data_IF_577853569287
#
_entry.id   IF_577853569287
#
_cell.length_a   1.000
_cell.length_b   1.000
_cell.length_c   1.000
_cell.angle_alpha   90.00
_cell.angle_beta   90.00
_cell.angle_gamma   90.00
#
_symmetry.space_group_name_H-M   'P 1'
#
loop_
_entity.id
_entity.type
_entity.pdbx_description
1 polymer ?
#
# COMPACT_ATOMS: atom_id res chain seq x y z
N UNK A 1 23.77 -5.44 -5.76
CA UNK A 1 22.56 -4.39 -5.56
C UNK A 1 22.87 -3.65 -4.10
N UNK A 2 23.15 -2.33 -4.90
CA UNK A 2 23.02 -1.33 -3.13
C UNK A 2 21.75 -0.77 -3.10
N UNK A 3 20.71 -1.51 -4.34
CA UNK A 3 19.53 -0.90 -3.44
C UNK A 3 19.30 0.76 -4.15
N UNK A 4 20.12 0.96 -4.67
CA UNK A 4 19.91 2.78 -5.53
C UNK A 4 19.44 2.49 -6.68
N UNK A 5 18.43 3.44 -7.29
CA UNK A 5 18.33 3.14 -8.82
C UNK A 5 19.06 3.92 -9.66
N UNK A 6 18.70 3.25 -10.40
CA UNK A 6 19.95 3.47 -11.96
C UNK A 6 18.87 3.42 -13.32
N UNK A 7 19.58 4.11 -14.08
CA UNK A 7 19.31 4.14 -15.26
C UNK A 7 19.33 2.79 -16.29
N UNK A 8 20.57 2.12 -16.24
CA UNK A 8 21.16 1.00 -16.50
C UNK A 8 20.26 0.19 -16.66
N UNK A 9 19.65 -0.21 -18.05
CA UNK A 9 18.34 -1.35 -18.42
C UNK A 9 18.72 -2.47 -18.36
N UNK A 10 19.81 -3.16 -18.09
CA UNK A 10 20.45 -4.49 -17.20
C UNK A 10 20.33 -4.42 -15.66
N UNK A 11 20.26 -3.46 -15.16
CA UNK A 11 19.66 -3.64 -13.74
C UNK A 11 18.64 -4.51 -13.48
N UNK A 12 18.79 -5.25 -12.23
CA UNK A 12 17.56 -5.98 -11.80
C UNK A 12 16.26 -5.33 -10.82
N UNK A 13 15.07 -5.29 -11.57
CA UNK A 13 14.16 -4.15 -11.38
C UNK A 13 13.33 -5.23 -10.80
N UNK A 14 13.13 -4.83 -9.34
CA UNK A 14 12.46 -5.07 -8.01
C UNK A 14 10.63 -4.76 -8.34
N UNK A 15 10.14 -5.70 -8.74
CA UNK A 15 8.66 -5.42 -8.34
C UNK A 15 7.79 -6.11 -7.33
N UNK A 16 7.35 -5.28 -6.71
CA UNK A 16 6.87 -5.39 -5.79
C UNK A 16 5.61 -5.96 -5.81
N UNK A 17 4.64 -6.94 -5.48
CA UNK A 17 2.97 -8.00 -5.86
C UNK A 17 2.46 -8.56 -4.90
N UNK A 18 1.52 -8.05 -4.67
CA UNK A 18 0.17 -8.92 -3.93
C UNK A 18 -1.01 -9.71 -4.99
N UNK A 19 -1.82 -10.40 -4.47
CA UNK A 19 -2.21 -10.90 -5.23
C UNK A 19 -3.88 -10.14 -4.58
N UNK A 20 -4.65 -9.70 -5.42
CA UNK A 20 -5.64 -8.92 -5.14
C UNK A 20 -6.70 -9.55 -4.59
N UNK A 21 -7.18 -10.81 -4.83
CA UNK A 21 -8.02 -11.78 -3.60
C UNK A 21 -7.93 -13.08 -4.18
N UNK A 22 -7.59 -14.23 -3.59
CA UNK A 22 -7.80 -15.27 -3.98
C UNK A 22 -9.74 -15.81 -4.13
N UNK A 23 -10.20 -16.18 -4.86
CA UNK A 23 -11.99 -16.42 -5.43
C UNK A 23 -12.02 -17.74 -5.55
N UNK A 24 -11.36 -18.42 -4.83
CA UNK A 24 -11.18 -20.37 -5.62
C UNK A 24 -10.97 -20.69 -3.89
N UNK A 25 -11.79 -22.46 -3.90
CA UNK A 25 -11.15 -22.81 -2.28
C UNK A 25 -11.60 -22.20 -0.92
N UNK A 26 -10.59 -21.98 -0.01
CA UNK A 26 -10.82 -21.10 1.21
C UNK A 26 -10.82 -19.45 0.93
N UNK A 27 -10.66 -19.02 -0.79
CA UNK A 27 -10.92 -17.99 -1.06
C UNK A 27 -12.29 -16.84 -0.09
N UNK A 28 -12.17 -15.57 -1.00
CA UNK A 28 -13.88 -15.04 -0.96
C UNK A 28 -14.30 -15.18 -2.01
N UNK A 29 -15.60 -14.79 -2.17
CA UNK A 29 -16.47 -14.54 -3.20
C UNK A 29 -15.93 -13.63 -4.39
N UNK A 30 -16.24 -13.85 -5.52
CA UNK A 30 -16.03 -12.28 -6.05
C UNK A 30 -16.56 -11.22 -5.94
N UNK A 31 -17.39 -11.22 -5.54
CA UNK A 31 -18.24 -9.82 -4.72
C UNK A 31 -17.90 -9.12 -3.68
N UNK A 32 -17.24 -10.11 -3.02
CA UNK A 32 -16.85 -10.05 -1.60
C UNK A 32 -15.13 -9.49 -1.54
N UNK A 33 -14.51 -9.81 -2.66
CA UNK A 33 -13.15 -9.19 -3.35
C UNK A 33 -13.11 -7.53 -3.96
N UNK A 34 -14.92 -7.46 -4.87
CA UNK A 34 -14.81 -6.70 -5.32
C UNK A 34 -14.43 -5.39 -4.38
N UNK A 35 -16.13 -5.49 -2.83
CA UNK A 35 -16.77 -4.92 -2.09
C UNK A 35 -15.43 -4.31 -0.77
N UNK A 36 -14.45 -5.54 -0.86
CA UNK A 36 -13.01 -5.10 -0.09
C UNK A 36 -12.11 -4.34 -0.95
N UNK A 37 -12.23 -4.03 -2.26
CA UNK A 37 -10.63 -3.49 -2.83
C UNK A 37 -11.56 -2.23 -2.51
N UNK A 38 -12.86 -1.89 -3.48
CA UNK A 38 -13.61 -0.60 -3.12
C UNK A 38 -13.38 -0.21 -1.35
N UNK A 39 -14.06 -0.39 -0.62
CA UNK A 39 -13.98 -0.07 0.86
C UNK A 39 -12.42 0.08 1.06
N UNK A 40 -11.25 -0.28 0.75
CA UNK A 40 -9.93 -0.43 0.98
C UNK A 40 -9.73 1.38 0.08
N UNK A 41 -10.32 1.29 -0.92
CA UNK A 41 -9.91 2.98 -1.69
C UNK A 41 -10.47 4.01 -0.88
N UNK A 42 -11.34 3.70 -0.72
CA UNK A 42 -12.30 4.81 0.07
C UNK A 42 -11.13 5.06 1.87
N UNK A 43 -10.88 4.22 2.29
CA UNK A 43 -9.59 4.94 3.48
C UNK A 43 -8.61 5.49 2.86
N UNK A 44 -7.98 5.74 1.57
CA UNK A 44 -6.89 6.42 0.80
C UNK A 44 -6.97 7.67 1.66
N UNK A 45 -6.32 8.17 2.48
CA UNK A 45 -5.76 9.44 3.58
C UNK A 45 -6.77 9.85 4.33
N UNK A 46 -7.37 9.12 4.56
CA UNK A 46 -8.65 9.29 5.96
C UNK A 46 -8.36 9.55 7.07
N UNK A 47 -6.61 8.68 7.54
CA UNK A 47 -6.23 8.99 8.56
C UNK A 47 -6.92 8.27 9.72
N UNK A 48 -7.27 7.39 9.31
CA UNK A 48 -8.42 6.45 10.46
C UNK A 48 -7.92 6.48 12.23
N UNK A 49 -8.71 7.21 13.16
CA UNK A 49 -8.75 6.98 14.15
C UNK A 49 -8.57 5.81 15.37
N UNK A 50 -8.37 4.63 14.19
CA UNK A 50 -8.53 3.57 15.76
C UNK A 50 -7.31 3.24 16.21
N UNK A 51 -7.43 1.53 16.22
CA UNK A 51 -6.11 1.35 17.30
C UNK A 51 -5.49 0.36 16.36
N UNK A 52 -4.69 0.08 16.66
CA UNK A 52 -3.28 -1.38 15.98
C UNK A 52 -3.08 -2.13 17.29
N UNK A 53 -3.57 -3.25 17.22
CA UNK A 53 -3.34 -4.49 18.13
C UNK A 53 -2.51 -5.40 18.23
N UNK A 54 -1.87 -5.59 18.65
CA UNK A 54 -0.50 -6.35 19.24
C UNK A 54 -0.59 -8.00 20.32
N UNK A 55 -1.53 -8.50 19.54
CA UNK A 55 -1.93 -9.94 20.82
C UNK A 55 -0.93 -10.70 21.18
N UNK A 56 -0.36 -10.90 22.13
CA UNK A 56 0.48 -11.50 23.02
C UNK A 56 -0.35 -12.64 23.76
N UNK A 57 0.30 -13.66 23.41
CA UNK A 57 0.22 -15.01 23.92
C UNK A 57 1.32 -16.22 24.03
N UNK A 58 0.77 -17.44 24.68
CA UNK A 58 2.02 -18.33 24.95
C UNK A 58 2.39 -19.42 23.86
N UNK A 59 1.64 -18.78 22.44
CA UNK A 59 1.96 -19.78 21.05
C UNK A 59 3.06 -19.43 20.57
N UNK A 60 3.74 -20.26 20.16
CA UNK A 60 5.21 -19.52 19.53
C UNK A 60 4.98 -19.28 18.21
N UNK A 61 3.48 -18.96 17.53
CA UNK A 61 3.09 -17.97 16.73
C UNK A 61 3.33 -16.70 17.11
N UNK A 62 2.91 -16.13 18.28
CA UNK A 62 2.76 -14.93 19.24
C UNK A 62 4.34 -14.36 19.53
N UNK A 63 5.04 -15.73 19.88
CA UNK A 63 6.52 -15.40 20.67
C UNK A 63 7.20 -14.74 19.67
N UNK A 64 7.37 -15.78 18.86
CA UNK A 64 8.28 -15.49 17.88
C UNK A 64 8.37 -14.02 17.47
N UNK A 65 7.32 -13.00 17.69
CA UNK A 65 7.29 -11.59 17.14
C UNK A 65 7.12 -10.51 18.41
N UNK A 66 6.94 -10.80 19.68
CA UNK A 66 7.22 -10.56 20.99
C UNK A 66 7.95 -9.62 21.51
N UNK A 67 9.26 -9.71 21.00
CA UNK A 67 10.88 -8.84 20.36
C UNK A 67 10.26 -7.43 20.38
N UNK A 68 9.47 -7.33 19.27
CA UNK A 68 8.82 -6.52 18.53
C UNK A 68 7.92 -5.40 19.03
N UNK A 69 6.87 -6.25 19.44
CA UNK A 69 5.66 -5.60 19.90
C UNK A 69 5.40 -4.09 20.57
N UNK A 70 6.20 -4.19 22.04
CA UNK A 70 6.42 -2.59 22.78
C UNK A 70 7.19 -1.86 21.39
N UNK A 71 8.05 -1.83 21.12
CA UNK A 71 9.05 -1.10 20.07
C UNK A 71 7.81 -0.32 18.94
N UNK A 72 7.42 -1.45 18.52
CA UNK A 72 6.21 -1.00 17.41
C UNK A 72 5.09 0.00 17.92
N UNK A 73 4.44 -0.32 18.47
CA UNK A 73 3.95 0.44 19.41
C UNK A 73 3.88 1.41 19.78
N UNK A 74 5.28 1.79 20.48
CA UNK A 74 6.22 2.70 20.47
C UNK A 74 5.61 4.15 19.24
N UNK A 75 6.46 3.30 18.37
CA UNK A 75 6.70 4.09 17.25
C UNK A 75 5.28 4.33 16.79
N UNK A 76 4.01 3.53 16.42
CA UNK A 76 2.95 4.24 16.32
C UNK A 76 2.48 5.19 16.95
N UNK A 77 2.29 5.33 18.56
CA UNK A 77 1.84 6.18 19.34
C UNK A 77 2.68 7.90 19.29
N UNK A 78 3.90 7.48 18.75
CA UNK A 78 4.80 8.70 18.42
C UNK A 78 4.40 9.31 17.04
N UNK A 79 3.89 8.56 16.14
CA UNK A 79 3.16 9.01 14.83
C UNK A 79 1.84 9.25 14.70
N UNK A 80 1.18 9.15 16.49
CA UNK A 80 0.00 9.97 17.11
C UNK A 80 -1.13 8.51 16.24
N UNK A 81 -1.13 6.90 16.20
CA UNK A 81 -1.72 6.35 16.21
C UNK A 81 -2.05 5.87 17.35
N UNK A 82 -3.26 5.03 17.72
CA UNK A 82 -3.59 4.31 18.76
C UNK A 82 -2.66 3.02 18.52
N UNK A 83 -2.27 2.54 19.91
CA UNK A 83 -1.93 1.05 19.46
C UNK A 83 -1.28 0.72 20.57
N UNK A 84 -1.89 -0.85 20.89
CA UNK A 84 -1.87 -1.42 22.45
C UNK A 84 -1.45 -3.03 22.16
N UNK A 85 -0.52 -3.73 22.75
CA UNK A 85 0.09 -4.35 23.19
C UNK A 85 -1.51 -5.31 24.30
N UNK A 86 -1.67 -6.37 24.14
CA UNK A 86 -2.32 -6.91 25.28
C UNK A 86 -2.58 -8.43 25.25
N UNK A 87 -2.46 -9.37 26.15
CA UNK A 87 -2.86 -10.65 26.70
C UNK A 87 -3.92 -11.05 26.06
N UNK A 88 -3.87 -11.70 24.71
CA UNK A 88 -4.91 -12.51 23.72
C UNK A 88 -4.51 -13.27 22.35
N UNK A 89 -5.47 -13.46 21.82
CA UNK A 89 -5.48 -13.96 20.45
C UNK A 89 -6.05 -13.34 19.52
N UNK A 90 -7.16 -12.56 19.51
CA UNK A 90 -7.48 -11.56 18.76
C UNK A 90 -7.97 -10.79 19.55
N UNK A 91 -7.73 -9.18 18.52
CA UNK A 91 -8.77 -7.92 19.91
C UNK A 91 -10.58 -8.23 20.48
N UNK A 92 -10.90 -8.15 21.18
CA UNK A 92 -11.65 -8.18 21.53
C UNK A 92 -12.63 -7.18 22.23
N UNK A 93 -14.18 -7.02 21.51
CA UNK A 93 -15.37 -6.06 21.54
C UNK A 93 -14.53 -4.61 21.16
N UNK A 94 -14.11 -4.62 20.04
CA UNK A 94 -13.13 -3.00 19.62
C UNK A 94 -13.78 -2.62 18.50
N UNK A 95 -14.37 -1.66 18.50
CA UNK A 95 -15.24 -1.11 17.43
C UNK A 95 -14.15 -0.57 16.29
N UNK A 96 -12.96 -0.51 16.31
CA UNK A 96 -11.67 0.35 16.18
C UNK A 96 -10.66 -0.18 15.60
N UNK A 97 -10.92 -1.51 15.11
CA UNK A 97 -9.57 -2.53 14.83
C UNK A 97 -8.75 -1.68 13.61
N UNK A 98 -7.98 -0.82 13.41
CA UNK A 98 -7.29 -0.10 12.67
C UNK A 98 -6.01 -1.18 11.83
N UNK A 99 -5.45 -1.91 12.66
CA UNK A 99 -4.43 -3.34 12.59
C UNK A 99 -4.50 -4.16 13.18
N UNK A 100 -3.83 -5.02 12.78
CA UNK A 100 -4.01 -6.53 14.27
C UNK A 100 -2.56 -7.44 13.79
N UNK A 101 -1.48 -7.73 15.08
CA UNK A 101 -0.55 -8.65 14.48
C UNK A 101 -0.89 -9.96 16.00
N UNK A 102 -1.86 -10.88 14.85
CA UNK A 102 -1.98 -12.13 15.78
C UNK A 102 -0.93 -13.46 15.37
N UNK A 103 -1.21 -13.89 17.00
CA UNK A 103 -0.26 -15.40 16.98
C UNK A 103 -0.89 -16.40 17.04
N UNK A 104 -1.92 -17.13 16.08
CA UNK A 104 -2.82 -18.58 16.58
C UNK A 104 -2.82 -19.37 15.56
N UNK A 105 -3.20 -20.59 15.72
CA UNK A 105 -3.38 -21.60 14.43
C UNK A 105 -4.54 -21.37 13.89
N UNK A 106 -5.81 -20.94 15.31
CA UNK A 106 -7.39 -20.90 14.81
C UNK A 106 -8.08 -19.57 15.52
N UNK A 107 -8.63 -19.24 14.89
CA UNK A 107 -9.99 -18.22 15.60
C UNK A 107 -11.11 -17.81 14.65
N UNK A 108 -11.76 -17.31 15.38
CA UNK A 108 -13.24 -17.15 14.71
C UNK A 108 -13.30 -15.76 14.96
N UNK A 109 -13.14 -14.86 13.97
CA UNK A 109 -13.17 -13.46 14.35
C UNK A 109 -14.66 -12.69 14.20
N UNK A 110 -15.89 -13.38 14.10
CA UNK A 110 -17.28 -13.18 13.95
C UNK A 110 -17.48 -12.96 15.39
N UNK A 111 -16.95 -13.89 16.21
CA UNK A 111 -17.25 -14.23 18.07
C UNK A 111 -16.28 -12.65 18.83
N UNK A 112 -15.77 -12.51 18.10
CA UNK A 112 -14.60 -11.24 18.81
C UNK A 112 -15.79 -10.21 18.86
N UNK A 113 -16.79 -9.59 18.23
CA UNK A 113 -17.27 -8.37 18.31
C UNK A 113 -17.05 -7.54 18.24
N UNK A 114 -15.38 -7.40 17.46
CA UNK A 114 -14.81 -6.53 17.03
C UNK A 114 -14.85 -6.05 15.49
N UNK A 115 -14.54 -4.68 14.96
CA UNK A 115 -14.27 -4.35 13.61
C UNK A 115 -13.62 -4.07 13.03
N UNK A 116 -13.19 -4.09 11.89
CA UNK A 116 -12.22 -4.05 11.17
C UNK A 116 -12.39 -2.81 10.09
N UNK A 117 -11.51 -1.78 10.78
CA UNK A 117 -11.60 -0.11 10.03
C UNK A 117 -11.22 -0.40 8.18
N UNK A 118 -11.66 0.37 7.87
CA UNK A 118 -11.35 0.82 6.34
C UNK A 118 -9.48 0.83 5.79
N UNK A 119 -8.67 0.15 5.20
CA UNK A 119 -7.57 0.33 5.40
C UNK A 119 -6.85 -0.51 5.91
N UNK A 120 -7.34 -1.11 6.79
CA UNK A 120 -6.75 -2.11 8.15
C UNK A 120 -5.85 -3.12 7.19
N UNK A 121 -4.33 -3.19 7.90
CA UNK A 121 -4.01 -4.39 7.79
C UNK A 121 -4.18 -5.21 9.12
N UNK A 122 -4.86 -6.78 8.60
CA UNK A 122 -4.37 -7.40 9.80
C UNK A 122 -4.41 -8.75 9.81
N UNK A 123 -3.15 -9.27 10.28
CA UNK A 123 -2.17 -10.41 9.88
C UNK A 123 -1.86 -11.13 10.86
N UNK A 124 -1.93 -12.58 10.38
CA UNK A 124 -1.72 -14.03 11.45
C UNK A 124 -0.26 -14.46 11.16
N UNK A 125 0.44 -14.86 11.64
CA UNK A 125 1.51 -15.83 11.90
C UNK A 125 1.01 -17.13 12.37
N UNK A 126 0.94 -18.24 11.44
CA UNK A 126 0.17 -19.21 11.15
C UNK A 126 0.86 -20.62 9.98
N UNK A 127 0.85 -21.87 10.07
CA UNK A 127 1.49 -22.34 9.44
C UNK A 127 0.89 -22.46 7.70
N UNK A 128 -0.20 -22.31 7.64
CA UNK A 128 -1.52 -22.69 6.62
C UNK A 128 -2.28 -21.06 6.28
N UNK A 129 -2.10 -19.99 6.83
CA UNK A 129 -3.01 -19.04 6.66
C UNK A 129 -2.96 -18.32 5.24
N UNK A 130 -1.92 -19.00 4.37
CA UNK A 130 -2.11 -18.58 2.75
C UNK A 130 -2.12 -20.17 2.35
N UNK A 131 -2.18 -21.39 2.81
CA UNK A 131 -2.33 -22.48 1.75
C UNK A 131 -4.28 -22.28 1.46
N UNK A 132 -4.34 -22.05 0.33
CA UNK A 132 -5.97 -22.29 -0.25
C UNK A 132 -6.99 -23.26 -0.54
N UNK A 133 -6.21 -24.15 -0.51
CA UNK A 133 -7.05 -25.72 -0.94
C UNK A 133 -7.76 -25.66 0.64
N UNK A 134 -8.51 -26.39 0.15
CA UNK A 134 -10.23 -26.77 0.97
C UNK A 134 -9.38 -27.36 1.69
N UNK A 135 -8.24 -28.70 1.82
CA UNK A 135 -7.72 -29.69 3.00
C UNK A 135 -7.29 -28.87 3.93
N UNK A 136 -6.89 -27.53 4.21
CA UNK A 136 -5.71 -27.13 5.22
C UNK A 136 -6.64 -26.36 6.54
N UNK A 137 -6.29 -26.85 7.53
CA UNK A 137 -6.97 -27.01 8.77
C UNK A 137 -7.06 -25.52 9.77
N UNK A 138 -5.75 -24.47 9.34
CA UNK A 138 -5.88 -23.37 10.24
C UNK A 138 -6.66 -22.61 9.28
N UNK A 139 -7.38 -21.66 10.34
CA UNK A 139 -7.85 -20.66 10.02
C UNK A 139 -6.90 -19.65 9.13
N UNK A 140 -7.61 -19.34 7.54
CA UNK A 140 -6.88 -18.69 6.53
C UNK A 140 -6.59 -17.05 6.59
N UNK A 141 -5.97 -16.51 6.14
CA UNK A 141 -5.86 -14.86 5.90
C UNK A 141 -7.02 -14.46 4.98
N UNK A 142 -7.68 -15.29 4.50
CA UNK A 142 -9.15 -14.77 3.66
C UNK A 142 -10.43 -14.28 5.09
N UNK A 143 -10.32 -14.92 5.91
CA UNK A 143 -10.95 -14.57 7.53
C UNK A 143 -11.09 -13.20 7.67
N UNK A 144 -9.66 -12.41 8.07
CA UNK A 144 -9.78 -11.02 7.58
C UNK A 144 -10.51 -10.56 6.82
N UNK A 145 -10.12 -10.89 5.05
CA UNK A 145 -10.72 -10.08 4.21
C UNK A 145 -12.36 -9.75 4.10
N UNK A 146 -12.93 -11.26 4.42
CA UNK A 146 -14.01 -11.16 4.79
C UNK A 146 -14.41 -10.15 5.99
N UNK A 147 -14.08 -10.35 6.41
CA UNK A 147 -14.41 -9.09 7.85
C UNK A 147 -13.83 -7.69 7.75
N UNK A 148 -13.09 -7.34 6.34
CA UNK A 148 -13.12 -5.91 5.80
C UNK A 148 -11.31 -5.75 5.82
N UNK A 149 -10.63 -6.24 6.28
CA UNK A 149 -9.30 -6.20 6.33
C UNK A 149 -8.76 -5.62 4.42
N UNK A 150 -7.98 -4.49 4.68
CA UNK A 150 -7.78 -4.14 3.25
C UNK A 150 -6.53 -5.12 3.01
N UNK A 151 -5.70 -6.14 3.67
CA UNK A 151 -4.58 -6.94 3.13
C UNK A 151 -4.43 -7.61 4.49
N UNK A 152 -3.63 -8.70 4.18
CA UNK A 152 -3.58 -10.43 5.00
C UNK A 152 -2.15 -10.60 4.24
N UNK A 153 -1.63 -11.75 5.32
CA UNK A 153 -0.63 -12.42 4.60
C UNK A 153 -0.76 -13.78 5.45
N UNK A 154 0.10 -14.26 4.90
CA UNK A 154 0.00 -16.19 5.22
C UNK A 154 0.73 -17.32 4.62
N UNK A 155 1.08 -18.19 4.98
CA UNK A 155 2.06 -18.96 4.54
C UNK A 155 1.27 -20.57 3.52
N UNK A 156 1.56 -20.53 2.61
CA UNK A 156 1.68 -21.77 1.31
C UNK A 156 1.69 -23.18 1.44
N UNK A 157 2.45 -23.34 2.26
CA UNK A 157 3.55 -24.59 2.63
C UNK A 157 3.43 -24.58 4.61
N UNK A 158 3.98 -25.81 4.89
CA UNK A 158 4.28 -25.85 6.05
C UNK A 158 5.42 -25.00 6.55
N UNK A 159 5.87 -23.89 7.47
CA UNK A 159 6.78 -23.35 7.88
C UNK A 159 6.61 -23.63 9.52
N UNK A 160 8.27 -23.76 9.58
CA UNK A 160 8.68 -23.72 11.03
C UNK A 160 8.36 -22.27 11.21
N UNK A 161 7.90 -22.40 12.46
CA UNK A 161 7.39 -20.68 13.06
C UNK A 161 9.03 -19.72 12.83
N UNK A 162 9.80 -19.48 12.19
CA UNK A 162 10.68 -18.42 11.68
C UNK A 162 10.49 -17.32 11.18
N UNK A 163 10.49 -16.42 12.02
CA UNK A 163 10.42 -14.81 11.91
C UNK A 163 10.52 -14.59 10.39
N UNK A 164 11.66 -14.56 10.10
CA UNK A 164 12.10 -14.56 8.94
C UNK A 164 11.53 -14.27 8.03
N UNK A 165 10.44 -14.72 7.23
CA UNK A 165 9.19 -14.95 6.50
C UNK A 165 7.75 -14.93 6.77
N UNK A 166 7.52 -14.21 8.26
CA UNK A 166 6.56 -13.52 7.89
C UNK A 166 7.04 -11.93 8.29
N UNK A 167 5.83 -10.98 8.03
CA UNK A 167 5.89 -9.65 8.54
C UNK A 167 6.45 -9.52 10.13
N UNK A 168 7.48 -8.51 9.84
CA UNK A 168 7.63 -8.05 11.70
C UNK A 168 6.28 -7.12 11.79
N UNK A 169 6.10 -6.99 13.38
CA UNK A 169 5.52 -6.26 13.97
C UNK A 169 5.60 -4.47 13.32
N UNK A 170 6.53 -4.03 12.50
CA UNK A 170 6.80 -2.87 12.07
C UNK A 170 6.02 -2.53 10.98
N UNK A 171 5.80 -3.84 10.33
CA UNK A 171 4.69 -3.72 8.81
C UNK A 171 3.70 -2.46 9.07
N UNK A 172 3.43 -2.05 10.78
CA UNK A 172 2.38 -1.02 10.92
C UNK A 172 2.75 0.05 11.36
N UNK A 173 4.09 0.21 11.21
CA UNK A 173 4.76 1.32 11.22
C UNK A 173 5.32 2.01 9.59
N UNK A 174 5.75 1.14 8.90
CA UNK A 174 5.73 1.84 8.03
C UNK A 174 4.60 2.16 6.72
N UNK A 175 3.33 1.00 7.45
CA UNK A 175 2.05 1.45 6.80
C UNK A 175 1.77 2.90 7.40
N UNK A 176 1.66 3.04 8.38
CA UNK A 176 1.50 4.59 9.10
C UNK A 176 2.00 5.56 8.83
N UNK A 177 3.60 5.68 8.30
CA UNK A 177 4.36 6.35 8.05
C UNK A 177 3.93 6.67 6.11
N UNK A 178 2.96 6.44 5.96
CA UNK A 178 2.46 6.91 5.12
C UNK A 178 3.29 5.93 3.34
N UNK A 179 3.56 4.42 3.84
CA UNK A 179 3.72 3.62 2.70
C UNK A 179 2.45 3.21 1.92
N UNK A 180 2.30 2.73 1.22
CA UNK A 180 1.51 1.74 0.98
C UNK A 180 1.56 0.19 0.86
N UNK A 181 0.17 -0.50 1.07
CA UNK A 181 0.10 -1.54 1.83
C UNK A 181 1.38 -2.67 1.16
N UNK A 182 1.90 -2.78 0.24
CA UNK A 182 2.84 -3.44 -0.64
C UNK A 182 4.16 -3.47 -0.28
N UNK A 183 4.33 -1.66 -0.07
CA UNK A 183 5.46 -1.19 0.68
C UNK A 183 6.12 -1.63 2.01
N UNK A 184 4.71 -1.34 3.02
CA UNK A 184 4.86 -2.01 4.30
C UNK A 184 5.22 -3.48 4.24
N UNK A 185 4.32 -3.95 3.34
CA UNK A 185 4.80 -5.78 3.45
C UNK A 185 6.36 -6.32 3.17
N UNK A 186 7.01 -5.46 1.80
CA UNK A 186 8.30 -5.73 1.34
C UNK A 186 8.98 -5.32 2.33
N UNK A 187 8.58 -4.21 3.27
CA UNK A 187 9.48 -3.37 4.20
C UNK A 187 9.99 -4.43 5.60
N UNK A 188 8.59 -5.21 6.07
CA UNK A 188 8.44 -5.53 7.15
C UNK A 188 8.84 -7.07 6.97
N UNK A 189 9.35 -8.35 5.66
CA UNK A 189 9.73 -9.44 5.66
C UNK A 189 11.08 -9.66 4.95
N UNK A 190 11.63 -10.31 5.51
CA UNK A 190 12.96 -11.04 5.24
C UNK A 190 13.39 -11.78 4.20
N UNK A 191 12.09 -12.58 4.09
CA UNK A 191 12.30 -13.75 3.32
C UNK A 191 10.84 -13.84 2.62
N UNK A 192 10.53 -14.01 1.68
CA UNK A 192 9.10 -13.70 1.51
C UNK A 192 8.72 -15.36 0.53
N UNK A 193 9.95 -16.05 -0.05
CA UNK A 193 9.76 -17.19 -0.77
C UNK A 193 8.16 -18.39 -0.24
N UNK A 194 7.63 -18.01 1.45
CA UNK A 194 6.45 -18.58 1.43
C UNK A 194 5.26 -18.07 1.63
N UNK A 195 5.80 -16.89 1.58
CA UNK A 195 4.46 -15.70 2.00
C UNK A 195 3.64 -15.43 0.94
N UNK A 196 2.29 -16.00 0.73
CA UNK A 196 1.01 -14.99 -0.20
C UNK A 196 0.65 -13.75 0.99
N UNK A 197 0.87 -12.93 0.29
CA UNK A 197 0.59 -11.18 0.11
C UNK A 197 -0.72 -11.03 -0.13
N UNK A 198 -2.07 -10.93 0.23
CA UNK A 198 -3.37 -10.88 -0.27
C UNK A 198 -3.95 -9.44 0.17
N UNK A 199 -4.64 -8.69 -0.85
CA UNK A 199 -5.39 -7.48 -0.81
C UNK A 199 -4.91 -6.24 -1.64
N UNK A 200 -5.44 -4.83 -1.59
CA UNK A 200 -5.09 -4.09 -2.24
C UNK A 200 -3.37 -3.70 -1.65
N UNK A 201 -2.81 -3.30 -3.15
CA UNK A 201 -1.05 -3.28 -3.09
C UNK A 201 -1.34 -1.46 -2.99
N UNK A 202 -2.11 -0.60 -3.43
CA UNK A 202 -1.65 0.34 -3.50
C UNK A 202 -2.55 1.49 -2.66
N UNK A 203 -3.25 0.78 -1.23
CA UNK A 203 -3.47 0.76 -0.11
C UNK A 203 -3.20 1.77 0.50
N UNK A 204 -3.38 3.22 0.92
CA UNK A 204 -2.81 3.88 1.36
C UNK A 204 -3.38 4.98 2.35
N UNK A 205 -4.15 4.54 3.66
CA UNK A 205 -4.78 5.38 4.46
C UNK A 205 -4.29 6.09 5.59
N UNK A 206 -2.68 5.90 5.50
CA UNK A 206 -1.95 7.23 6.11
C UNK A 206 -1.30 8.15 5.18
N UNK A 207 -1.27 8.03 4.20
CA UNK A 207 -0.73 8.91 3.20
C UNK A 207 -0.82 10.09 3.51
N UNK A 208 0.08 10.74 3.17
CA UNK A 208 0.37 12.79 3.38
C UNK A 208 -0.73 13.15 2.43
N UNK A 209 -0.98 14.22 2.91
CA UNK A 209 -2.13 15.06 2.19
C UNK A 209 -0.78 16.07 1.40
N UNK A 210 -0.68 15.35 0.17
CA UNK A 210 -0.28 16.09 -1.31
C UNK A 210 -0.97 15.91 -2.55
N UNK A 211 -1.48 16.88 -3.12
CA UNK A 211 -2.31 16.47 -4.25
C UNK A 211 -1.76 17.89 -5.53
N UNK A 212 -2.48 17.87 -6.69
CA UNK A 212 -2.23 18.51 -7.65
C UNK A 212 -2.81 19.75 -7.93
N UNK A 213 -2.95 20.43 -7.35
CA UNK A 213 -3.70 21.61 -7.21
C UNK A 213 -3.94 22.31 -9.24
N UNK A 214 -2.91 22.40 -9.90
CA UNK A 214 -3.00 22.83 -11.29
C UNK A 214 -1.89 21.89 -12.28
N UNK A 215 -2.01 21.70 -13.21
CA UNK A 215 -1.17 21.17 -14.19
C UNK A 215 -0.50 22.43 -14.94
N UNK A 216 -1.18 23.41 -14.99
CA UNK A 216 -0.26 24.41 -15.75
C UNK A 216 -0.55 24.13 -17.07
N UNK A 217 -1.81 23.52 -17.96
CA UNK A 217 -1.57 23.50 -19.74
C UNK A 217 -3.00 23.65 -19.72
N UNK A 218 -3.11 24.60 -20.86
CA UNK A 218 -4.27 25.29 -21.19
C UNK A 218 -4.71 23.82 -22.30
N UNK A 219 -5.90 23.82 -21.62
CA UNK A 219 -6.34 22.66 -23.15
C UNK A 219 -7.72 23.39 -23.66
N UNK A 220 -8.18 24.63 -24.04
CA UNK A 220 -9.43 24.84 -24.61
C UNK A 220 -8.59 25.16 -26.12
N UNK A 221 -7.06 25.30 -26.38
CA UNK A 221 -6.31 25.11 -27.93
C UNK A 221 -5.55 24.42 -27.90
N UNK A 222 -5.19 23.87 -29.46
CA UNK A 222 -4.69 22.85 -29.51
C UNK A 222 -3.34 23.07 -28.75
N UNK A 223 -2.70 21.64 -28.72
CA UNK A 223 -1.31 22.18 -28.55
C UNK A 223 -0.19 22.06 -29.36
N UNK A 224 0.81 22.79 -29.61
CA UNK A 224 1.97 22.48 -30.96
C UNK A 224 3.34 23.09 -30.43
N UNK A 225 4.27 22.25 -31.21
CA UNK A 225 6.07 22.60 -30.81
C UNK A 225 6.60 22.03 -29.47
N UNK A 226 7.21 23.13 -29.04
CA UNK A 226 7.27 22.39 -27.32
C UNK A 226 5.97 23.16 -26.52
N UNK A 227 5.99 22.68 -25.81
CA UNK A 227 4.73 22.79 -24.81
C UNK A 227 5.58 22.69 -23.13
N UNK A 228 5.86 24.12 -22.49
CA UNK A 228 5.90 24.18 -20.99
C UNK A 228 5.12 23.59 -20.18
N UNK A 229 5.24 22.65 -19.40
CA UNK A 229 4.23 22.14 -18.50
C UNK A 229 4.42 22.88 -16.90
N UNK A 230 3.88 23.50 -16.35
CA UNK A 230 3.95 24.17 -14.98
C UNK A 230 3.25 24.22 -13.87
N UNK A 231 3.37 22.53 -13.39
CA UNK A 231 2.11 22.12 -12.40
C UNK A 231 2.46 22.92 -11.27
N UNK A 232 1.65 22.96 -10.18
CA UNK A 232 1.38 23.63 -8.99
C UNK A 232 0.48 22.41 -7.93
N UNK A 233 1.29 22.28 -6.75
CA UNK A 233 1.09 21.55 -5.76
C UNK A 233 0.79 22.00 -4.46
N UNK A 234 -0.35 21.41 -3.83
CA UNK A 234 -0.58 21.52 -2.78
C UNK A 234 -0.43 20.75 -1.36
N UNK A 235 -0.17 21.04 -0.21
CA UNK A 235 0.42 20.19 0.75
C UNK A 235 -0.16 20.78 1.79
N UNK A 236 -0.60 20.20 3.33
CA UNK A 236 -1.09 20.38 4.38
C UNK A 236 0.11 20.05 5.51
N UNK A 237 0.91 19.39 4.66
CA UNK A 237 1.90 18.32 5.79
C UNK A 237 3.61 18.79 4.89
N UNK A 238 3.58 20.31 4.79
CA UNK A 238 5.34 20.98 4.50
C UNK A 238 5.55 20.11 2.64
N UNK A 239 4.80 18.61 2.40
CA UNK A 239 5.58 18.39 1.62
C UNK A 239 5.90 19.24 0.13
N UNK A 240 6.84 19.21 -0.39
CA UNK A 240 7.77 19.90 -1.90
C UNK A 240 7.61 18.97 -2.91
N UNK A 241 7.33 18.70 -4.15
CA UNK A 241 7.76 18.43 -5.21
C UNK A 241 9.60 18.37 -5.18
N UNK A 242 9.87 17.30 -5.15
CA UNK A 242 11.21 16.76 -5.50
C UNK A 242 11.40 16.58 -7.49
N UNK A 243 10.92 15.89 -7.67
CA UNK A 243 11.13 15.30 -9.12
C UNK A 243 9.43 15.59 -9.46
N UNK A 244 9.24 16.03 -11.34
CA UNK A 244 8.08 16.12 -11.88
C UNK A 244 8.59 14.83 -13.47
N UNK A 245 7.36 14.22 -12.95
CA UNK A 245 6.94 12.88 -14.54
C UNK A 245 5.87 13.46 -15.17
N UNK A 246 6.49 13.41 -16.44
CA UNK A 246 5.34 13.79 -17.40
C UNK A 246 4.75 12.40 -18.01
N UNK A 247 3.75 11.98 -18.47
CA UNK A 247 3.53 10.87 -19.23
C UNK A 247 2.47 11.39 -20.20
N UNK A 248 2.99 11.05 -21.28
CA UNK A 248 1.91 10.80 -22.60
C UNK A 248 1.28 9.44 -22.99
N UNK A 249 -0.02 9.67 -23.27
CA UNK A 249 -0.57 8.25 -23.66
C UNK A 249 -0.39 6.90 -22.63
N UNK A 250 0.40 7.27 -20.99
CA UNK A 250 0.92 6.08 -20.24
C UNK A 250 2.36 6.05 -20.87
N UNK A 251 2.90 6.39 -21.71
CA UNK A 251 4.44 6.49 -21.90
C UNK A 251 5.40 7.84 -21.05
N UNK A 252 6.07 7.31 -20.49
CA UNK A 252 7.57 8.45 -19.66
C UNK A 252 7.91 9.30 -20.72
N UNK A 253 7.57 10.59 -20.97
CA UNK A 253 8.21 11.60 -22.07
C UNK A 253 9.37 12.62 -21.22
N UNK A 254 9.10 12.73 -19.84
CA UNK A 254 10.04 13.64 -18.99
C UNK A 254 10.35 12.92 -17.53
N UNK A 255 11.19 13.15 -16.49
CA UNK A 255 11.53 13.17 -15.53
C UNK A 255 12.37 14.02 -15.09
N UNK A 256 12.09 15.15 -14.40
CA UNK A 256 13.07 16.07 -14.13
C UNK A 256 12.87 16.77 -12.56
N UNK A 257 14.15 16.78 -12.03
CA UNK A 257 13.98 17.72 -10.99
C UNK A 257 13.36 18.40 -10.65
N UNK A 258 12.21 19.05 -9.81
CA UNK A 258 11.67 20.26 -9.49
C UNK A 258 11.94 21.88 -9.84
N UNK A 259 13.55 21.87 -9.67
CA UNK A 259 13.63 23.00 -9.98
C UNK A 259 13.75 23.19 -11.81
N UNK A 260 13.78 22.35 -12.29
CA UNK A 260 13.74 21.85 -13.56
C UNK A 260 13.16 22.31 -14.81
N UNK A 261 12.73 23.06 -15.99
CA UNK A 261 11.71 23.21 -16.35
C UNK A 261 11.16 21.68 -17.02
N UNK A 262 9.79 21.53 -17.23
CA UNK A 262 9.14 19.72 -16.79
C UNK A 262 8.52 20.65 -18.76
N UNK A 263 9.00 19.91 -19.78
CA UNK A 263 8.93 20.12 -21.47
C UNK A 263 8.19 19.22 -22.01
N UNK A 264 7.76 19.56 -23.08
CA UNK A 264 7.00 18.25 -23.84
C UNK A 264 7.28 19.04 -25.15
N UNK A 265 7.87 17.95 -26.09
CA UNK A 265 7.95 18.45 -27.31
C UNK A 265 6.99 17.26 -27.69
N UNK A 266 6.08 18.47 -28.34
CA UNK A 266 4.64 17.66 -29.18
C UNK A 266 4.82 16.86 -30.29
N UNK A 267 6.23 17.40 -31.81
CA UNK A 267 5.94 16.85 -32.65
C UNK A 267 6.38 15.57 -32.44
N UNK A 268 6.66 14.97 -31.48
CA UNK A 268 6.81 13.13 -30.90
C UNK A 268 5.68 12.63 -31.40
N UNK A 269 4.79 13.46 -30.72
CA UNK A 269 3.55 12.68 -31.22
C UNK A 269 2.39 12.95 -31.98
N UNK A 270 1.91 12.14 -32.64
CA UNK A 270 0.46 12.54 -33.71
C UNK A 270 -0.12 13.55 -33.03
N UNK A 271 -0.56 14.49 -34.68
CA UNK A 271 -2.05 15.22 -34.09
C UNK A 271 -3.23 14.58 -34.11
N UNK A 272 -4.06 14.88 -32.58
CA UNK A 272 -5.07 14.51 -32.14
C UNK A 272 -5.45 14.80 -30.85
N UNK A 273 -6.01 13.74 -30.21
CA UNK A 273 -6.15 13.69 -28.75
C UNK A 273 -5.11 13.02 -27.89
N UNK A 274 -4.60 13.18 -26.93
CA UNK A 274 -3.67 12.77 -26.18
C UNK A 274 -4.11 12.77 -24.57
N UNK A 275 -3.80 12.00 -23.89
CA UNK A 275 -3.66 11.85 -22.02
C UNK A 275 -2.67 12.19 -21.52
N UNK A 276 -2.94 13.34 -20.97
CA UNK A 276 -1.35 13.50 -20.31
C UNK A 276 -1.82 13.41 -18.61
N UNK A 277 -0.59 12.85 -18.53
CA UNK A 277 -0.25 12.49 -16.84
C UNK A 277 0.88 13.24 -16.25
N UNK A 278 0.75 14.09 -15.41
CA UNK A 278 1.68 14.42 -14.58
C UNK A 278 1.77 14.13 -12.94
N UNK A 279 2.86 14.07 -12.72
CA UNK A 279 3.37 13.12 -11.40
C UNK A 279 4.47 14.12 -10.20
N UNK A 280 3.78 14.37 -9.61
CA UNK A 280 5.07 14.91 -8.37
C UNK A 280 5.03 13.59 -7.80
N UNK A 281 6.37 13.87 -7.27
CA UNK A 281 6.95 13.20 -6.26
C UNK A 281 7.41 14.22 -5.15
N UNK A 282 7.13 13.64 -3.99
CA UNK A 282 7.29 14.21 -2.57
C UNK A 282 9.07 14.19 -2.52
N UNK A 283 9.74 15.24 -1.48
CA UNK A 283 10.73 15.28 -0.45
C UNK A 283 10.72 14.72 0.32
N UNK A 284 9.77 14.38 0.74
CA UNK A 284 9.56 12.93 1.82
C UNK A 284 10.12 11.67 1.60
N UNK A 285 10.18 11.22 2.85
CA UNK A 285 11.14 9.78 2.59
C UNK A 285 9.93 8.85 1.86
N UNK A 286 8.88 8.94 1.94
CA UNK A 286 7.67 7.83 1.22
C UNK A 286 7.52 8.01 -0.31
N UNK A 287 8.00 9.53 -0.59
CA UNK A 287 8.09 10.21 -1.96
C UNK A 287 6.73 10.29 -2.31
N UNK A 288 5.61 10.70 -1.73
CA UNK A 288 4.51 11.38 -1.54
C UNK A 288 3.83 11.72 -2.69
N UNK A 289 2.98 11.11 -3.58
CA UNK A 289 2.60 11.46 -4.87
C UNK A 289 1.38 12.20 -5.20
N UNK A 290 1.45 13.12 -5.75
CA UNK A 290 -0.06 14.08 -6.81
C UNK A 290 0.06 13.60 -7.75
N UNK A 291 -1.04 13.45 -8.42
CA UNK A 291 -1.40 13.28 -9.87
C UNK A 291 -1.86 13.88 -10.45
N UNK A 292 -2.14 14.65 -11.58
CA UNK A 292 -3.46 14.93 -12.27
C UNK A 292 -3.02 14.22 -13.68
N UNK A 293 -4.65 14.23 -14.65
CA UNK A 293 -4.46 13.67 -15.39
C UNK A 293 -5.34 14.60 -16.18
N UNK A 294 -5.06 14.57 -17.87
CA UNK A 294 -6.33 15.80 -18.18
C UNK A 294 -5.95 15.24 -19.80
N UNK A 295 -6.82 15.46 -20.83
CA UNK A 295 -7.24 15.34 -22.55
C UNK A 295 -6.74 16.66 -22.76
N UNK A 296 -5.67 16.39 -24.07
CA UNK A 296 -5.00 17.51 -24.59
C UNK A 296 -5.47 17.48 -26.24
N UNK A 297 -5.85 18.32 -26.94
CA UNK A 297 -5.04 17.92 -28.47
C UNK A 297 -4.47 18.93 -28.75
N UNK A 298 -3.46 17.88 -29.55
CA UNK A 298 -2.29 18.48 -30.34
C UNK A 298 -2.26 18.54 -31.84
N UNK A 299 -2.08 19.63 -32.25
CA UNK A 299 -1.89 20.42 -33.54
C UNK A 299 -1.05 20.83 -33.91
N UNK A 300 0.32 19.92 -34.66
CA UNK A 300 1.53 20.35 -34.99
C UNK A 300 0.98 20.70 -36.50
N UNK A 301 2.25 21.38 -37.15
CA UNK A 301 2.14 22.07 -38.94
C UNK A 301 2.85 20.73 -39.27
N UNK A 302 2.57 20.12 -39.97
CA UNK A 302 3.33 18.87 -41.14
C UNK A 302 4.59 19.51 -41.65
#
# INVERSE_FOLDING_TARGET
>A
PNGAPTADPRAPRYLLSTVLACTTGRGTTVDEALAGLRRTVEADGTHPSGTIYFERNKDVRSTTREWAFHNAARQLQQLGVNAVVEDGVIPQNQPDVAGAVIGTANFDWSKSGSTILAGAIVEHLTSFGGAMASSAGQTPLTEFLKHGAAGASGTVTEPYAIQAKFPSPFVHVHYVSGCTLVEAFYQSVTGPYQLLIVGDPLAQPWRRNFSMANMGVNTDTPLSGTVTIQPETESTEEISPAVWELYVDGQVVAAVKAADPLRWDTGRHGNGKHVLTVIARGNDRVQSIARSVLTVTVANAE
#
